data_IF_701607684982
#
_entry.id   IF_701607684982
#
_cell.length_a   1.000
_cell.length_b   1.000
_cell.length_c   1.000
_cell.angle_alpha   90.00
_cell.angle_beta   90.00
_cell.angle_gamma   90.00
#
_symmetry.space_group_name_H-M   'P 1'
#
loop_
_entity.id
_entity.type
_entity.pdbx_description
1 polymer ?
#
# COMPACT_ATOMS: atom_id res chain seq x y z
N UNK A 1 -3.98 16.39 -6.73
CA UNK A 1 -3.48 17.67 -5.81
C UNK A 1 -2.75 17.48 -4.71
N UNK A 2 -2.46 18.67 -4.00
CA UNK A 2 -1.77 18.51 -2.91
C UNK A 2 -2.58 18.14 -2.08
N UNK A 3 -4.16 18.31 -1.51
CA UNK A 3 -4.66 17.76 -0.59
C UNK A 3 -5.08 16.24 -0.74
N UNK A 4 -4.42 15.36 -1.76
CA UNK A 4 -4.31 14.20 -1.97
C UNK A 4 -2.98 13.64 -1.62
N UNK A 5 -2.34 14.39 -0.64
CA UNK A 5 -0.78 14.10 -0.08
C UNK A 5 -0.98 14.10 1.40
N UNK A 6 -0.66 12.76 1.88
CA UNK A 6 -0.39 13.29 3.81
C UNK A 6 1.40 12.77 3.94
N UNK A 7 1.51 13.71 5.07
CA UNK A 7 2.62 13.69 5.57
C UNK A 7 2.82 12.95 6.49
N UNK A 8 4.09 11.58 7.04
CA UNK A 8 3.73 11.18 8.13
C UNK A 8 4.97 10.67 8.87
N UNK A 9 4.87 10.22 10.29
CA UNK A 9 5.95 9.53 10.25
C UNK A 9 7.06 8.70 10.07
N UNK A 10 7.55 8.29 8.65
CA UNK A 10 8.05 7.38 7.95
C UNK A 10 6.30 7.03 7.06
N UNK A 11 6.67 5.93 6.33
CA UNK A 11 5.44 5.03 5.91
C UNK A 11 4.65 4.21 6.89
N UNK A 12 5.40 3.45 7.93
CA UNK A 12 5.19 3.23 8.98
C UNK A 12 3.51 3.85 9.69
N UNK A 13 3.92 4.95 10.09
CA UNK A 13 2.62 5.24 10.66
C UNK A 13 1.55 5.78 9.70
N UNK A 14 1.66 6.24 8.32
CA UNK A 14 0.64 6.41 7.53
C UNK A 14 -0.30 4.87 6.94
N UNK A 15 0.56 3.60 6.95
CA UNK A 15 -0.02 2.11 6.76
C UNK A 15 -0.83 2.29 7.78
N UNK A 16 -0.67 2.47 9.30
CA UNK A 16 -1.06 2.06 10.60
C UNK A 16 -2.40 3.23 10.21
N UNK A 17 -2.47 4.84 9.86
CA UNK A 17 -3.03 5.29 10.05
C UNK A 17 -4.59 4.93 8.95
N UNK A 18 -4.09 4.61 7.50
CA UNK A 18 -4.55 3.96 6.59
C UNK A 18 -6.12 3.29 6.92
N UNK A 19 -5.22 2.19 7.81
CA UNK A 19 -5.76 0.98 7.88
C UNK A 19 -6.93 0.70 9.14
N UNK A 20 -6.78 1.91 9.83
CA UNK A 20 -7.29 2.30 11.28
C UNK A 20 -8.59 3.16 10.34
N UNK A 21 -8.42 3.77 9.60
CA UNK A 21 -9.56 4.75 8.79
C UNK A 21 -10.45 3.62 7.96
N UNK A 22 -9.74 2.87 7.79
CA UNK A 22 -10.30 1.60 6.71
C UNK A 22 -11.72 0.45 7.37
N UNK A 23 -11.12 -0.06 8.36
CA UNK A 23 -11.18 -1.12 9.00
C UNK A 23 -12.10 -1.48 9.97
N UNK A 24 -13.17 -2.03 9.91
CA UNK A 24 -14.26 -2.78 11.05
C UNK A 24 -13.68 -3.72 11.25
N UNK A 25 -14.51 -4.80 12.48
CA UNK A 25 -14.32 -5.89 12.80
C UNK A 25 -14.76 -6.88 12.03
N UNK A 26 -14.13 -7.93 11.32
CA UNK A 26 -14.33 -8.87 10.05
C UNK A 26 -14.20 -8.32 8.80
N UNK A 27 -13.56 -7.41 8.92
CA UNK A 27 -12.88 -6.69 7.53
C UNK A 27 -11.61 -7.40 7.00
N UNK A 28 -11.69 -8.10 5.98
CA UNK A 28 -10.20 -8.35 5.28
C UNK A 28 -9.45 -7.69 4.56
N UNK A 29 -7.91 -7.87 4.32
CA UNK A 29 -6.91 -7.22 3.83
C UNK A 29 -6.46 -8.27 3.32
N UNK A 30 -6.06 -8.41 1.93
CA UNK A 30 -5.09 -9.62 1.10
C UNK A 30 -3.49 -8.77 1.38
N UNK A 31 -2.69 -9.38 1.92
CA UNK A 31 -1.25 -9.14 2.10
C UNK A 31 -0.41 -10.17 1.44
N UNK A 32 0.65 -9.68 0.70
CA UNK A 32 1.81 -10.69 0.18
C UNK A 32 2.26 -11.98 1.23
N UNK A 33 2.54 -12.75 0.64
CA UNK A 33 3.30 -14.06 1.24
C UNK A 33 4.58 -14.37 0.83
N UNK A 34 5.78 -13.89 1.22
CA UNK A 34 6.39 -13.26 2.13
C UNK A 34 5.81 -11.79 2.33
N UNK A 35 5.56 -11.06 3.66
CA UNK A 35 5.36 -9.69 3.49
C UNK A 35 6.81 -8.95 4.69
N UNK A 36 6.34 -7.61 4.13
CA UNK A 36 7.08 -7.17 5.78
C UNK A 36 5.70 -6.78 6.79
N UNK A 37 5.78 -7.74 7.65
CA UNK A 37 5.17 -7.76 8.69
C UNK A 37 4.49 -6.55 9.55
N UNK A 38 4.79 -5.58 9.35
CA UNK A 38 4.15 -4.31 9.93
C UNK A 38 2.59 -4.16 9.14
N UNK A 39 2.59 -4.48 7.77
CA UNK A 39 1.01 -4.93 7.19
C UNK A 39 0.31 -5.93 8.06
N UNK A 40 0.45 -7.05 7.98
CA UNK A 40 0.11 -8.40 8.74
C UNK A 40 -0.60 -7.70 10.45
N UNK A 41 0.54 -7.01 11.14
CA UNK A 41 0.26 -6.22 12.69
C UNK A 41 -0.39 -5.55 12.57
N UNK A 42 -0.41 -4.72 11.17
CA UNK A 42 -1.35 -3.28 11.39
C UNK A 42 -2.86 -3.49 10.85
N UNK A 43 -2.97 -4.38 9.88
CA UNK A 43 -4.32 -5.12 9.89
C UNK A 43 -5.00 -5.47 10.91
N UNK A 44 -4.42 -6.43 11.81
CA UNK A 44 -4.89 -7.07 13.07
C UNK A 44 -4.90 -6.17 13.95
N UNK A 45 -3.88 -5.11 14.24
CA UNK A 45 -4.13 -4.15 15.44
C UNK A 45 -5.13 -3.15 14.70
N UNK A 46 -5.93 -2.78 13.42
CA UNK A 46 -7.16 -1.94 13.86
C UNK A 46 -8.07 -3.02 13.19
N UNK A 47 -8.07 -4.17 14.00
CA UNK A 47 -9.69 -4.83 14.13
C UNK A 47 -9.86 -5.87 13.09
N UNK A 48 -9.06 -5.62 11.75
CA UNK A 48 -9.22 -6.13 10.73
C UNK A 48 -8.49 -7.81 10.60
N UNK A 49 -8.64 -8.52 9.37
CA UNK A 49 -8.07 -10.03 9.35
C UNK A 49 -7.18 -9.98 8.44
N UNK A 50 -6.12 -10.02 8.07
CA UNK A 50 -4.83 -10.50 7.42
C UNK A 50 -5.20 -11.40 6.58
N UNK A 51 -5.40 -11.35 5.16
CA UNK A 51 -5.20 -12.43 4.66
C UNK A 51 -4.31 -12.71 3.16
N UNK A 52 -3.44 -14.08 3.33
CA UNK A 52 -2.17 -13.52 3.40
C UNK A 52 -2.63 -14.48 1.37
N UNK A 53 -2.27 -14.01 0.62
CA UNK A 53 -1.85 -14.52 -1.00
C UNK A 53 0.14 -15.24 -1.05
N UNK A 54 -0.41 -16.02 -1.77
CA UNK A 54 1.03 -16.38 -1.97
C UNK A 54 1.61 -15.63 -3.38
N UNK A 55 3.14 -15.22 -2.95
CA UNK A 55 4.22 -15.22 -3.80
C UNK A 55 5.01 -16.36 -4.18
N UNK A 56 5.34 -17.26 -5.32
CA UNK A 56 5.41 -18.30 -5.10
C UNK A 56 7.10 -18.14 -5.39
N UNK A 57 7.72 -18.76 -4.92
CA UNK A 57 9.08 -18.87 -4.86
C UNK A 57 9.71 -19.65 -6.30
N UNK A 58 8.97 -20.31 -6.56
CA UNK A 58 9.77 -21.14 -8.17
C UNK A 58 8.70 -20.54 -9.19
N UNK A 59 8.31 -19.54 -9.01
CA UNK A 59 7.76 -18.01 -9.89
C UNK A 59 8.20 -16.70 -9.83
N UNK A 60 9.58 -16.54 -9.39
CA UNK A 60 10.50 -15.61 -9.06
C UNK A 60 10.08 -14.41 -7.53
N UNK A 61 9.26 -15.40 -6.90
CA UNK A 61 8.22 -15.11 -6.18
C UNK A 61 7.04 -13.76 -6.28
N UNK A 62 6.88 -13.71 -7.56
CA UNK A 62 5.44 -12.97 -8.63
C UNK A 62 4.64 -13.51 -7.25
N UNK A 63 3.09 -12.77 -7.23
CA UNK A 63 1.83 -12.90 -6.76
C UNK A 63 1.32 -13.95 -7.46
N UNK A 64 0.85 -15.07 -6.95
CA UNK A 64 -0.36 -15.98 -7.68
C UNK A 64 -1.16 -14.97 -7.42
N UNK A 65 -1.84 -15.23 -9.23
CA UNK A 65 -3.51 -14.43 -9.42
C UNK A 65 -4.87 -15.22 -9.48
N UNK A 66 -4.39 -16.44 -9.21
CA UNK A 66 -5.13 -17.83 -8.98
C UNK A 66 -5.51 -17.70 -7.80
N UNK A 67 -4.27 -17.67 -6.56
CA UNK A 67 -4.44 -18.04 -5.63
C UNK A 67 -5.18 -16.37 -4.35
N UNK A 68 -4.73 -15.83 -5.19
CA UNK A 68 -5.33 -13.99 -4.69
C UNK A 68 -7.11 -13.95 -5.21
N UNK A 69 -7.27 -14.38 -6.44
CA UNK A 69 -9.00 -14.66 -6.80
C UNK A 69 -9.80 -15.69 -5.79
N UNK A 70 -8.79 -16.46 -5.18
CA UNK A 70 -9.42 -17.44 -4.47
C UNK A 70 -9.80 -16.68 -3.10
N UNK A 71 -9.25 -16.06 -2.75
CA UNK A 71 -9.01 -15.50 -1.17
C UNK A 71 -9.97 -14.14 -1.05
N UNK A 72 -10.43 -13.58 -2.29
CA UNK A 72 -11.15 -12.53 -2.16
C UNK A 72 -12.78 -12.84 -1.62
N UNK A 73 -12.93 -12.16 -0.63
CA UNK A 73 -14.48 -12.05 -0.63
C UNK A 73 -15.50 -10.91 -0.34
N UNK A 74 -16.45 -11.19 0.11
CA UNK A 74 -17.42 -10.01 0.42
C UNK A 74 -16.91 -9.28 1.49
N UNK A 75 -16.33 -9.76 2.32
CA UNK A 75 -15.15 -8.81 3.49
C UNK A 75 -14.11 -8.26 3.24
N UNK A 76 -13.44 -8.40 2.13
CA UNK A 76 -12.27 -8.22 1.11
C UNK A 76 -12.41 -6.40 1.17
N UNK A 77 -11.41 -5.64 2.21
CA UNK A 77 -10.94 -3.93 1.74
C UNK A 77 -10.33 -3.42 0.49
N UNK A 78 -9.53 -4.23 0.66
CA UNK A 78 -8.08 -3.62 0.11
C UNK A 78 -7.34 -4.77 0.08
N UNK A 79 -6.34 -4.86 -1.23
CA UNK A 79 -5.33 -5.39 -1.31
C UNK A 79 -3.84 -4.79 -1.46
N UNK A 80 -2.67 -5.54 -0.45
CA UNK A 80 -1.23 -4.68 -0.63
C UNK A 80 -0.62 -5.25 -1.64
N UNK A 81 0.29 -4.27 -2.26
CA UNK A 81 0.94 -4.73 -3.16
C UNK A 81 2.58 -3.98 -2.53
N UNK A 82 3.69 -4.56 -2.81
CA UNK A 82 4.95 -4.44 -2.32
C UNK A 82 5.69 -4.60 -3.52
N UNK A 83 6.14 -2.93 -3.65
CA UNK A 83 6.62 -3.13 -5.27
C UNK A 83 8.35 -2.37 -5.35
N UNK A 84 9.08 -2.94 -4.93
CA UNK A 84 10.27 -3.91 -5.27
C UNK A 84 9.71 -4.26 -4.09
N UNK A 85 9.81 -5.76 -3.65
CA UNK A 85 9.17 -6.59 -2.43
C UNK A 85 9.84 -6.54 -1.94
N UNK A 86 9.90 -6.65 -0.42
CA UNK A 86 10.40 -6.53 1.07
C UNK A 86 9.54 -7.94 1.44
N UNK A 87 10.09 -8.87 1.74
CA UNK A 87 11.28 -9.21 1.80
C UNK A 87 11.99 -10.11 0.66
N UNK A 88 11.63 -10.42 -0.53
CA UNK A 88 12.19 -11.05 -1.51
C UNK A 88 13.13 -10.40 -2.40
N UNK A 89 12.57 -8.84 -2.78
CA UNK A 89 13.49 -7.89 -3.93
C UNK A 89 12.76 -8.08 -4.98
N UNK A 90 11.86 -8.85 -5.51
CA UNK A 90 10.95 -9.30 -6.83
C UNK A 90 10.58 -7.91 -7.36
N UNK A 91 10.57 -7.59 -8.44
CA UNK A 91 10.43 -6.02 -8.93
C UNK A 91 9.00 -6.43 -9.87
N UNK A 92 8.09 -6.13 -9.83
CA UNK A 92 6.50 -6.33 -10.89
C UNK A 92 6.76 -5.87 -11.99
N UNK A 93 6.49 -6.62 -12.96
CA UNK A 93 6.62 -5.76 -14.20
C UNK A 93 4.71 -5.65 -14.64
N UNK A 94 4.43 -4.26 -15.49
CA UNK A 94 3.01 -3.87 -16.03
C UNK A 94 2.11 -5.28 -16.02
N UNK A 95 2.52 -6.02 -16.99
CA UNK A 95 1.22 -6.97 -16.83
C UNK A 95 0.64 -7.96 -15.58
N UNK A 96 1.56 -8.24 -15.02
CA UNK A 96 1.32 -8.66 -13.58
C UNK A 96 0.50 -7.34 -13.05
N UNK A 97 0.90 -6.02 -12.63
CA UNK A 97 -0.11 -5.10 -11.88
C UNK A 97 -1.12 -4.81 -12.34
N UNK A 98 -1.01 -4.89 -13.88
CA UNK A 98 -2.60 -4.73 -14.40
C UNK A 98 -3.66 -6.06 -14.11
N UNK A 99 -3.03 -7.39 -14.07
CA UNK A 99 -4.06 -7.83 -13.39
C UNK A 99 -4.24 -7.74 -12.07
N UNK A 100 -3.84 -7.43 -11.19
CA UNK A 100 -3.76 -6.83 -9.50
C UNK A 100 -5.10 -5.90 -9.82
N UNK A 101 -4.62 -5.21 -10.59
CA UNK A 101 -5.61 -3.58 -11.22
C UNK A 101 -7.17 -4.37 -11.52
N UNK A 102 -6.94 -5.13 -12.29
CA UNK A 102 -8.47 -5.48 -12.65
C UNK A 102 -9.04 -6.25 -11.69
N UNK A 103 -8.15 -7.09 -11.27
CA UNK A 103 -9.28 -7.69 -9.76
C UNK A 103 -9.67 -6.43 -8.28
N UNK A 104 -8.80 -5.65 -8.14
CA UNK A 104 -9.17 -4.40 -7.65
C UNK A 104 -10.40 -3.83 -7.88
N UNK A 105 -10.53 -3.49 -9.48
CA UNK A 105 -11.73 -3.07 -10.21
C UNK A 105 -13.06 -3.77 -10.05
N UNK A 106 -12.48 -5.09 -10.10
CA UNK A 106 -13.64 -6.04 -10.12
C UNK A 106 -14.59 -6.08 -9.02
N UNK A 107 -13.79 -6.33 -7.99
CA UNK A 107 -14.23 -6.55 -6.59
C UNK A 107 -14.16 -4.99 -5.68
N UNK A 108 -13.91 -3.99 -6.35
CA UNK A 108 -13.99 -3.11 -5.31
C UNK A 108 -13.16 -2.37 -4.81
N UNK A 109 -12.21 -3.16 -4.59
CA UNK A 109 -10.72 -2.99 -3.82
C UNK A 109 -9.98 -2.23 -3.73
N UNK A 110 -9.63 -1.23 -2.39
CA UNK A 110 -8.59 -0.27 -2.45
C UNK A 110 -7.12 -0.90 -2.45
N UNK A 111 -5.95 -0.62 -3.19
CA UNK A 111 -4.94 -0.71 -3.52
C UNK A 111 -3.80 -0.03 -2.97
N UNK A 112 -3.45 -1.15 -1.92
CA UNK A 112 -2.18 -0.02 -0.84
C UNK A 112 -0.92 -0.13 -1.37
N UNK A 113 -0.47 0.47 -2.38
CA UNK A 113 0.92 0.56 -3.06
C UNK A 113 2.01 0.70 -2.21
N UNK A 114 3.27 0.13 -1.83
CA UNK A 114 3.50 0.29 -0.88
C UNK A 114 5.10 -0.05 -1.56
N UNK A 115 5.63 1.20 -2.14
CA UNK A 115 6.92 1.63 -3.01
C UNK A 115 8.28 2.23 -2.24
N UNK A 116 8.27 1.64 -1.37
CA UNK A 116 8.98 2.68 -0.65
C UNK A 116 10.80 1.89 -1.11
N UNK A 117 10.86 1.20 -2.03
CA UNK A 117 11.85 1.11 -2.64
C UNK A 117 12.09 0.88 -4.35
N UNK A 118 11.08 1.75 -4.18
CA UNK A 118 11.14 2.38 -6.10
C UNK A 118 12.23 2.53 -6.94
N UNK A 119 13.42 3.35 -6.31
CA UNK A 119 14.47 3.88 -6.62
C UNK A 119 15.76 2.56 -5.93
N UNK A 120 15.33 1.48 -5.30
CA UNK A 120 16.73 0.67 -5.35
C UNK A 120 16.64 -0.20 -6.42
N UNK A 121 17.18 -0.60 -7.38
CA UNK A 121 16.95 -1.23 -8.68
C UNK A 121 18.13 -1.91 -9.26
N UNK A 122 18.45 -2.65 -9.66
CA UNK A 122 19.39 -3.56 -10.27
C UNK A 122 19.39 -3.70 -11.69
N UNK A 123 20.32 -3.69 -12.27
CA UNK A 123 20.72 -4.48 -13.74
C UNK A 123 19.59 -3.93 -14.94
N UNK A 124 19.67 -2.51 -14.78
CA UNK A 124 18.87 -1.38 -15.38
C UNK A 124 17.57 -1.42 -15.16
N UNK A 125 17.03 -2.18 -14.27
CA UNK A 125 15.47 -2.64 -14.74
C UNK A 125 14.83 -1.45 -14.09
N UNK A 126 13.59 -0.73 -14.40
CA UNK A 126 12.78 0.42 -14.17
C UNK A 126 11.61 -0.29 -13.08
N UNK A 127 10.97 0.82 -12.41
CA UNK A 127 10.19 0.59 -11.85
C UNK A 127 8.73 1.44 -12.30
N UNK A 128 7.57 0.55 -11.98
CA UNK A 128 6.32 1.58 -12.75
C UNK A 128 5.10 1.29 -11.35
N UNK A 129 5.21 2.71 -11.19
CA UNK A 129 3.51 2.84 -10.31
C UNK A 129 2.78 2.04 -10.28
N UNK A 130 1.90 1.38 -9.46
CA UNK A 130 0.62 0.70 -9.93
C UNK A 130 -0.52 1.52 -10.18
N UNK A 131 -0.05 2.65 -9.56
CA UNK A 131 -1.20 3.68 -9.06
C UNK A 131 -1.02 4.66 -10.90
N UNK A 132 -0.09 4.49 -11.58
CA UNK A 132 -0.12 4.93 -12.79
C UNK A 132 -0.41 3.88 -14.24
N UNK A 133 -1.30 2.74 -13.97
CA UNK A 133 -1.53 2.25 -14.56
C UNK A 133 -3.22 1.89 -14.98
N UNK A 134 -4.11 3.19 -13.89
CA UNK A 134 -5.54 3.07 -13.67
C UNK A 134 -5.54 4.26 -13.29
N UNK A 135 -7.51 4.85 -13.50
CA UNK A 135 -7.93 5.71 -13.13
C UNK A 135 -8.95 5.58 -12.21
N UNK A 136 -9.42 4.50 -12.29
CA UNK A 136 -10.88 4.16 -12.21
C UNK A 136 -10.78 2.89 -11.02
N UNK A 137 -10.23 3.18 -10.59
CA UNK A 137 -9.14 2.07 -9.36
C UNK A 137 -8.72 2.93 -8.01
N UNK A 138 -9.35 3.22 -6.43
CA UNK A 138 -8.74 4.00 -5.21
C UNK A 138 -7.07 3.25 -5.29
N UNK A 139 -6.27 4.06 -5.16
CA UNK A 139 -4.60 3.44 -5.24
C UNK A 139 -4.36 4.55 -3.73
N UNK A 140 -3.78 4.26 -2.86
CA UNK A 140 -2.58 4.67 -1.53
C UNK A 140 -1.26 4.31 -2.32
N UNK A 141 -0.70 5.05 -2.40
CA UNK A 141 0.77 5.15 -2.29
C UNK A 141 1.50 5.45 -1.63
N UNK A 142 2.50 4.04 -0.81
CA UNK A 142 3.39 4.53 0.12
C UNK A 142 5.00 4.78 -0.12
N UNK A 143 5.39 6.07 0.28
CA UNK A 143 7.25 6.26 -0.06
C UNK A 143 7.46 7.15 1.28
N UNK A 144 8.72 7.90 1.31
CA UNK A 144 9.21 8.18 1.37
C UNK A 144 11.08 8.22 1.58
N UNK A 145 11.73 9.02 3.23
CA UNK A 145 13.44 8.74 3.20
C UNK A 145 14.03 7.57 3.53
N UNK A 146 13.17 7.02 4.06
CA UNK A 146 13.65 6.04 4.73
C UNK A 146 14.86 5.06 3.98
N UNK A 147 14.45 4.50 2.98
CA UNK A 147 15.44 3.22 1.93
C UNK A 147 15.89 4.45 1.11
N UNK A 148 14.99 4.97 -0.20
CA UNK A 148 15.76 4.99 -1.16
C UNK A 148 16.85 6.41 -0.60
N UNK A 149 16.85 6.90 0.00
CA UNK A 149 17.73 8.54 0.69
C UNK A 149 18.60 7.58 1.46
N UNK A 150 18.31 6.77 2.28
CA UNK A 150 19.22 6.15 3.29
C UNK A 150 18.96 7.26 4.57
N UNK A 151 17.91 7.83 4.81
CA UNK A 151 17.55 9.07 5.98
C UNK A 151 16.54 8.10 6.55
N UNK A 152 16.41 7.37 7.39
CA UNK A 152 15.36 6.44 8.13
C UNK A 152 15.41 7.55 9.49
N UNK A 153 16.50 7.94 9.89
CA UNK A 153 16.20 8.33 11.06
C UNK A 153 15.03 10.40 11.06
N UNK A 154 15.43 10.58 10.19
CA UNK A 154 14.67 11.88 10.10
C UNK A 154 12.73 11.70 9.77
N UNK A 155 12.33 10.42 9.86
CA UNK A 155 10.95 9.70 9.89
C UNK A 155 10.07 10.60 8.83
N UNK A 156 10.66 10.63 7.58
CA UNK A 156 9.56 11.48 6.66
C UNK A 156 9.14 10.86 5.67
N UNK A 157 7.83 10.11 5.49
CA UNK A 157 7.26 9.06 4.62
C UNK A 157 5.96 10.30 4.08
N UNK A 158 5.33 9.84 3.37
CA UNK A 158 4.48 10.67 2.75
C UNK A 158 3.02 9.36 1.91
N UNK A 159 1.78 9.01 2.11
CA UNK A 159 1.11 8.59 1.20
C UNK A 159 0.52 9.59 -0.21
N UNK A 160 0.03 9.02 -1.03
CA UNK A 160 -0.28 9.62 -2.38
C UNK A 160 -1.83 8.96 -2.51
N UNK A 161 -3.25 9.92 -2.53
CA UNK A 161 -4.42 8.94 -2.87
C UNK A 161 -4.81 9.66 -4.58
N UNK A 162 -4.86 8.25 -4.78
CA UNK A 162 -5.21 9.01 -6.39
C UNK A 162 -6.15 7.76 -7.32
N UNK A 163 -6.78 7.89 -8.43
CA UNK A 163 -7.80 7.33 -8.68
C UNK A 163 -9.15 7.54 -8.59
N UNK A 164 -10.24 6.73 -8.20
CA UNK A 164 -11.83 6.39 -8.15
C UNK A 164 -11.85 7.03 -6.72
N UNK A 165 -12.01 8.52 -6.19
CA UNK A 165 -12.92 8.49 -5.12
C UNK A 165 -13.85 8.51 -4.80
N UNK A 166 -14.60 8.51 -5.48
CA UNK A 166 -16.07 8.59 -5.47
C UNK A 166 -16.55 7.75 -3.99
N UNK A 167 -16.27 6.46 -4.33
CA UNK A 167 -16.93 5.41 -3.70
C UNK A 167 -16.49 5.42 -2.48
N UNK A 168 -15.19 6.01 -2.17
CA UNK A 168 -14.51 5.67 -0.96
C UNK A 168 -14.32 7.09 -0.23
N UNK A 169 -15.57 7.67 -0.14
CA UNK A 169 -15.50 9.32 0.64
C UNK A 169 -15.64 9.06 1.73
N UNK A 170 -15.96 8.20 2.58
CA UNK A 170 -16.20 8.00 4.33
C UNK A 170 -14.46 7.63 4.30
N UNK A 171 -14.02 6.74 3.93
CA UNK A 171 -12.38 6.58 4.21
C UNK A 171 -11.89 7.61 4.43
N UNK A 172 -11.80 8.89 3.13
CA UNK A 172 -11.08 9.63 2.87
C UNK A 172 -11.26 10.61 3.83
N UNK A 173 -12.43 10.47 4.62
CA UNK A 173 -13.28 11.66 5.40
C UNK A 173 -12.54 11.02 6.57
N UNK A 174 -12.31 9.60 7.21
CA UNK A 174 -11.73 9.08 8.36
C UNK A 174 -10.32 9.27 8.12
N UNK A 175 -9.68 9.64 7.05
CA UNK A 175 -7.65 9.62 6.73
C UNK A 175 -7.92 11.34 7.42
N UNK A 176 -8.42 12.30 6.92
CA UNK A 176 -9.12 13.76 7.28
C UNK A 176 -8.84 14.06 8.64
N UNK A 177 -9.23 13.10 9.19
CA UNK A 177 -10.16 13.34 10.51
C UNK A 177 -9.36 12.74 11.00
N UNK A 178 -8.33 11.69 10.92
CA UNK A 178 -6.81 10.95 12.21
C UNK A 178 -5.86 11.69 11.45
N UNK A 179 -5.71 12.40 10.60
CA UNK A 179 -3.89 12.95 10.20
C UNK A 179 -3.94 14.23 11.10
N UNK A 180 -4.50 15.06 11.27
CA UNK A 180 -4.21 16.42 12.27
C UNK A 180 -4.29 15.37 14.08
N UNK A 181 -4.89 14.66 14.36
CA UNK A 181 -5.16 14.22 15.49
C UNK A 181 -3.79 14.04 16.18
N UNK A 182 -2.76 13.57 15.31
CA UNK A 182 -0.91 13.68 15.63
C UNK A 182 -0.43 15.29 15.78
N UNK A 183 -1.29 16.10 15.68
CA UNK A 183 -0.54 17.58 15.79
C UNK A 183 0.12 18.08 14.66
N UNK A 184 1.26 17.37 14.66
CA UNK A 184 1.71 18.06 13.14
C UNK A 184 2.86 16.80 12.80
N UNK A 185 3.23 16.48 11.68
CA UNK A 185 4.18 16.03 10.96
C UNK A 185 5.79 16.35 12.12
N UNK A 186 6.71 15.52 11.52
CA UNK A 186 8.00 15.32 11.98
C UNK A 186 8.36 16.72 11.00
N UNK A 187 8.70 17.65 11.66
CA UNK A 187 9.64 18.71 11.04
C UNK A 187 10.71 18.62 10.46
N UNK A 188 11.32 18.13 10.51
CA UNK A 188 12.98 17.71 10.10
C UNK A 188 13.14 17.32 8.96
N UNK A 189 12.45 16.19 8.70
CA UNK A 189 11.92 15.32 7.30
C UNK A 189 11.33 16.37 6.28
N UNK A 190 10.25 16.87 6.59
CA UNK A 190 9.45 17.56 5.14
C UNK A 190 9.96 19.03 5.02
N UNK A 191 11.31 19.53 6.28
CA UNK A 191 12.23 20.54 5.44
C UNK A 191 13.58 20.26 5.13
N UNK A 192 13.95 19.27 5.25
CA UNK A 192 14.96 18.81 3.99
C UNK A 192 14.68 18.51 2.78
#
# INVERSE_FOLDING_TARGET
AVDDVYLGNGASELIAMSLQALLDDGDEVLVPAPDYPLWTASVSLAGGRPVHYLCDEQADWFPDIEDIKSKITSATKAIVVINPNNPTGALYGDELLLQIVELARQHQLIVFADEIYDKTLYDGNTHTSIASLADDVLFVTFNGLSKNYRSCGYRAGWMVVSGEKRPARAYLAGLDTLAPMRLCSPTPGPLA
#
